data_IF_518327615685
#
_entry.id   IF_518327615685
#
_cell.length_a   1.000
_cell.length_b   1.000
_cell.length_c   1.000
_cell.angle_alpha   90.00
_cell.angle_beta   90.00
_cell.angle_gamma   90.00
#
_symmetry.space_group_name_H-M   'P 1'
#
loop_
_entity.id
_entity.type
_entity.pdbx_description
1 polymer ?
#
# COMPACT_ATOMS: atom_id res chain seq x y z
N UNK A 1 8.45 18.11 6.49
CA UNK A 1 7.86 17.59 6.13
C UNK A 1 7.67 15.91 4.78
N UNK A 2 7.10 14.96 6.24
CA UNK A 2 7.58 13.22 5.84
C UNK A 2 7.22 13.33 4.58
N UNK A 3 7.44 13.60 3.27
CA UNK A 3 7.00 13.48 1.83
C UNK A 3 6.77 11.77 1.29
N UNK A 4 6.52 11.04 2.25
CA UNK A 4 5.99 9.83 1.36
C UNK A 4 4.56 9.70 1.72
N UNK A 5 3.54 9.32 1.43
CA UNK A 5 2.07 9.25 1.21
C UNK A 5 2.38 7.90 2.30
N UNK A 6 1.75 8.76 3.39
CA UNK A 6 1.48 7.49 4.64
C UNK A 6 0.28 6.42 4.25
N UNK A 7 0.18 5.75 5.15
CA UNK A 7 -0.75 4.35 4.80
C UNK A 7 -1.99 4.58 4.20
N UNK A 8 -3.13 5.69 4.43
CA UNK A 8 -3.86 6.18 4.24
C UNK A 8 -3.76 7.00 2.87
N UNK A 9 -2.70 7.85 2.25
CA UNK A 9 -2.53 7.75 1.00
C UNK A 9 -2.78 6.41 0.09
N UNK A 10 -1.84 5.38 0.10
CA UNK A 10 -1.80 4.77 0.24
C UNK A 10 -3.03 3.93 -0.53
N UNK A 11 -3.46 3.80 0.64
CA UNK A 11 -4.78 3.13 0.36
C UNK A 11 -5.88 4.12 -0.32
N UNK A 12 -5.76 5.50 -0.02
CA UNK A 12 -6.87 6.43 -1.26
C UNK A 12 -6.57 5.91 -2.65
N UNK A 13 -5.08 5.84 -2.90
CA UNK A 13 -4.73 5.71 -4.25
C UNK A 13 -5.15 3.96 -4.72
N UNK A 14 -5.10 2.90 -4.19
CA UNK A 14 -5.33 1.91 -4.25
C UNK A 14 -6.88 2.17 -4.47
N UNK A 15 -8.00 2.72 -3.39
CA UNK A 15 -9.69 2.54 -3.52
C UNK A 15 -9.67 3.53 -4.75
N UNK A 16 -8.57 4.71 -5.32
CA UNK A 16 -8.92 5.27 -6.87
C UNK A 16 -8.42 4.44 -8.16
N UNK A 17 -8.51 3.28 -7.94
CA UNK A 17 -7.76 2.39 -8.82
C UNK A 17 -6.36 2.63 -9.02
N UNK A 18 -5.42 3.31 -8.77
CA UNK A 18 -4.57 4.05 -9.18
C UNK A 18 -3.06 2.79 -9.26
N UNK A 19 -3.23 2.45 -7.80
CA UNK A 19 -2.06 1.15 -7.71
C UNK A 19 -3.25 -0.51 -7.49
N UNK A 20 -2.29 -1.54 -8.25
CA UNK A 20 -3.20 -2.77 -7.91
C UNK A 20 -2.06 -3.52 -7.09
N UNK A 21 -2.83 -4.59 -7.01
CA UNK A 21 -1.92 -5.56 -5.44
C UNK A 21 -0.23 -5.89 -5.51
N UNK A 22 -0.14 -6.09 -7.06
CA UNK A 22 1.33 -6.02 -7.38
C UNK A 22 2.16 -5.09 -6.83
N UNK A 23 1.42 -3.70 -7.19
CA UNK A 23 1.83 -2.45 -7.11
C UNK A 23 2.49 -2.00 -5.44
N UNK A 24 1.01 -2.80 -4.15
CA UNK A 24 1.20 -2.70 -3.18
C UNK A 24 2.35 -3.45 -2.63
N UNK A 25 2.67 -5.00 -3.34
CA UNK A 25 3.37 -5.83 -3.14
C UNK A 25 4.84 -5.09 -2.94
N UNK A 26 5.05 -4.62 -4.13
CA UNK A 26 6.59 -3.50 -4.41
C UNK A 26 6.69 -2.61 -3.05
N UNK A 27 5.59 -1.74 -2.76
CA UNK A 27 5.65 -0.98 -1.62
C UNK A 27 6.32 -1.58 -0.23
N UNK A 28 5.43 -2.51 -0.49
CA UNK A 28 5.71 -3.98 1.09
C UNK A 28 7.32 -4.21 0.80
N UNK A 29 7.70 -4.83 -0.02
CA UNK A 29 9.27 -5.21 -0.65
C UNK A 29 10.16 -3.87 -0.16
N UNK A 30 9.71 -2.73 -0.81
CA UNK A 30 10.53 -1.37 -0.61
C UNK A 30 10.49 -0.96 1.11
N UNK A 31 9.93 -1.75 2.14
CA UNK A 31 9.47 -1.52 3.23
C UNK A 31 9.16 0.01 3.27
N UNK A 32 7.89 0.55 2.28
CA UNK A 32 7.36 1.75 2.33
C UNK A 32 6.02 1.33 3.28
N UNK A 33 5.42 0.10 2.85
CA UNK A 33 4.53 -0.76 3.77
C UNK A 33 4.77 -1.91 4.63
N UNK A 34 3.76 -2.02 5.42
CA UNK A 34 4.16 -3.01 6.15
C UNK A 34 3.09 -4.37 5.52
N UNK A 35 3.31 -5.55 5.49
CA UNK A 35 2.44 -7.03 5.92
C UNK A 35 1.17 -6.51 6.27
N UNK A 36 0.64 -6.11 7.37
CA UNK A 36 -0.34 -5.99 7.99
C UNK A 36 -1.65 -4.78 7.33
N UNK A 37 -0.71 -3.70 6.57
CA UNK A 37 -1.15 -2.66 5.79
C UNK A 37 -1.57 -3.32 4.55
N UNK A 38 -0.81 -4.12 3.76
CA UNK A 38 -1.09 -4.55 2.61
C UNK A 38 -2.18 -5.27 2.71
N UNK A 39 -2.24 -5.89 3.35
CA UNK A 39 -4.11 -7.14 3.87
C UNK A 39 -4.85 -6.10 4.09
N UNK A 40 -4.50 -4.85 4.82
CA UNK A 40 -5.94 -4.38 5.59
C UNK A 40 -5.93 -3.30 4.13
N UNK A 41 -5.52 -3.03 2.75
CA UNK A 41 -5.91 -2.28 2.03
C UNK A 41 -6.37 -3.07 1.04
N UNK A 42 -5.54 -4.29 0.79
CA UNK A 42 -6.16 -5.51 -0.77
C UNK A 42 -7.09 -6.65 -0.18
N UNK A 43 -6.97 -6.86 1.20
CA UNK A 43 -7.69 -7.88 1.71
C UNK A 43 -7.25 -9.00 1.78
N UNK A 44 -6.01 -9.29 0.85
CA UNK A 44 -4.61 -10.48 0.39
C UNK A 44 -3.74 -10.50 1.42
N UNK A 45 -3.39 -12.03 2.01
CA UNK A 45 -2.45 -12.20 2.55
C UNK A 45 -0.98 -13.02 1.80
N UNK A 46 0.20 -11.72 1.85
CA UNK A 46 1.32 -12.51 1.84
C UNK A 46 2.29 -12.64 2.12
#
# INVERSE_FOLDING_TARGET
>A
MNSFPGFENIKQFYDWGCYTDQDLLDYVNMNCLTKDQYKQITGNEI
#
